data_IF_139091163625
#
_entry.id   IF_139091163625
#
_cell.length_a   1.000
_cell.length_b   1.000
_cell.length_c   1.000
_cell.angle_alpha   90.00
_cell.angle_beta   90.00
_cell.angle_gamma   90.00
#
_symmetry.space_group_name_H-M   'P 1'
#
loop_
_entity.id
_entity.type
_entity.pdbx_description
1 polymer ?
#
# COMPACT_ATOMS: atom_id res chain seq x y z
N UNK A 1 4.13 -14.12 13.41
CA UNK A 1 5.05 -14.16 11.96
C UNK A 1 5.80 -13.09 11.82
N UNK A 2 7.08 -12.86 10.98
CA UNK A 2 7.65 -11.43 10.86
C UNK A 2 6.73 -10.98 9.57
N UNK A 3 6.77 -9.75 9.53
CA UNK A 3 5.85 -9.20 8.46
C UNK A 3 7.36 -8.47 7.39
N UNK A 4 7.13 -9.69 6.20
CA UNK A 4 8.06 -9.56 5.24
C UNK A 4 7.60 -8.44 3.61
N UNK A 5 6.79 -7.74 4.33
CA UNK A 5 6.13 -7.21 2.96
C UNK A 5 6.78 -5.54 3.65
N UNK A 6 6.98 -5.28 4.98
CA UNK A 6 7.62 -4.33 5.85
C UNK A 6 8.47 -3.30 4.81
N UNK A 7 8.26 -2.28 4.48
CA UNK A 7 9.18 -1.51 3.83
C UNK A 7 9.90 -1.77 2.21
N UNK A 8 8.81 -3.04 1.71
CA UNK A 8 9.11 -3.07 -0.10
C UNK A 8 8.81 -2.21 -0.67
N UNK A 9 9.42 -2.60 -2.10
CA UNK A 9 8.82 -1.63 -2.88
C UNK A 9 7.44 -2.02 -3.16
N UNK A 10 6.57 -1.17 -3.38
CA UNK A 10 5.05 -1.00 -3.40
C UNK A 10 5.10 0.18 -4.61
N UNK A 11 3.91 -0.48 -5.49
CA UNK A 11 3.76 0.27 -7.22
C UNK A 11 2.06 -0.16 -7.06
N UNK A 12 1.59 0.64 -7.71
CA UNK A 12 -0.15 0.60 -8.11
C UNK A 12 -0.46 1.63 -9.63
N UNK A 13 -1.21 1.01 -10.06
CA UNK A 13 -1.97 1.19 -10.93
C UNK A 13 -1.99 3.08 -11.53
N UNK A 14 -2.29 3.53 -10.63
CA UNK A 14 -2.37 4.99 -10.53
C UNK A 14 -2.40 5.68 -8.98
N UNK A 15 -2.23 6.76 -8.49
CA UNK A 15 -2.03 7.38 -7.29
C UNK A 15 -2.93 8.77 -7.20
N UNK A 16 -3.93 8.39 -6.71
CA UNK A 16 -4.80 9.56 -6.16
C UNK A 16 -4.11 11.07 -5.73
N UNK A 17 -3.78 11.70 -6.20
CA UNK A 17 -3.16 13.45 -5.74
C UNK A 17 -4.41 14.32 -5.94
N UNK A 18 -4.23 15.18 -4.65
CA UNK A 18 -4.89 16.36 -4.34
C UNK A 18 -4.30 17.60 -4.17
N UNK A 19 -4.54 18.18 -4.70
CA UNK A 19 -3.92 19.62 -4.31
C UNK A 19 -2.44 19.62 -4.15
N UNK A 20 -1.73 18.55 -4.99
CA UNK A 20 -0.24 18.26 -5.15
C UNK A 20 0.11 17.43 -4.45
N UNK A 21 -0.28 17.15 -3.62
CA UNK A 21 -0.16 16.37 -2.51
C UNK A 21 -0.55 14.89 -2.71
N UNK A 22 0.39 14.26 -2.97
CA UNK A 22 0.46 12.69 -3.26
C UNK A 22 0.11 12.01 -1.47
N UNK A 23 -1.50 11.72 -1.25
CA UNK A 23 -1.83 11.43 -0.54
C UNK A 23 -2.52 9.54 -0.23
N UNK A 24 -2.57 9.24 -0.98
CA UNK A 24 -2.49 7.46 -1.08
C UNK A 24 -1.57 6.85 -2.11
N UNK A 25 -0.16 7.00 -2.27
CA UNK A 25 0.97 6.51 -2.40
C UNK A 25 0.59 4.92 -2.07
N UNK A 26 1.46 3.91 -3.40
CA UNK A 26 1.09 2.87 -3.09
C UNK A 26 2.32 2.45 -1.89
N UNK A 27 3.25 2.73 -1.33
CA UNK A 27 4.00 2.29 -0.23
C UNK A 27 3.05 2.34 1.20
N UNK A 28 2.24 3.45 1.40
CA UNK A 28 1.60 3.38 2.48
C UNK A 28 0.53 2.00 2.96
N UNK A 29 0.42 1.33 2.22
CA UNK A 29 0.25 -0.63 2.60
C UNK A 29 1.26 -1.39 3.03
N UNK A 30 2.36 -0.87 3.09
CA UNK A 30 4.34 -1.22 3.47
C UNK A 30 4.89 -0.80 4.45
N UNK A 31 4.19 0.66 4.72
CA UNK A 31 4.87 1.50 5.46
C UNK A 31 4.76 0.69 7.41
N UNK A 32 3.71 -0.13 7.56
CA UNK A 32 3.95 -0.50 9.15
C UNK A 32 3.04 -0.16 10.24
N UNK A 33 2.52 1.17 9.23
CA UNK A 33 0.85 1.68 10.13
C UNK A 33 -0.16 1.23 9.43
N UNK A 34 -1.19 0.93 10.48
CA UNK A 34 -2.51 -0.23 9.87
C UNK A 34 -3.67 0.62 10.50
N UNK A 35 -3.47 2.21 10.48
CA UNK A 35 -4.65 3.44 10.77
C UNK A 35 -5.82 3.52 9.17
N UNK A 36 -6.87 3.24 9.52
CA UNK A 36 -7.50 2.90 8.04
C UNK A 36 -8.12 4.18 7.69
N UNK A 37 -7.94 6.04 8.34
CA UNK A 37 -8.32 6.76 8.20
C UNK A 37 -7.61 7.49 7.32
N UNK A 38 -7.93 7.51 5.89
CA UNK A 38 -6.71 7.80 5.10
C UNK A 38 -6.49 9.35 5.00
N UNK A 39 -7.16 10.18 5.48
CA UNK A 39 -6.24 11.77 6.21
C UNK A 39 -4.98 11.29 7.16
N UNK A 40 -5.04 10.07 7.38
CA UNK A 40 -3.70 9.48 8.54
C UNK A 40 -2.22 9.98 7.50
N UNK A 41 -2.93 9.80 5.81
CA UNK A 41 -1.26 9.72 4.71
C UNK A 41 -0.85 8.23 5.38
N UNK A 42 -1.78 7.15 5.58
CA UNK A 42 -1.03 5.87 5.57
C UNK A 42 -2.15 4.41 4.77
N UNK A 43 -3.16 5.03 4.21
CA UNK A 43 -3.57 4.38 2.87
C UNK A 43 -3.21 4.94 1.86
N UNK A 44 -3.72 3.43 0.80
CA UNK A 44 -3.25 3.69 -0.81
C UNK A 44 -3.99 4.11 -1.42
N UNK A 45 -4.33 5.00 -2.33
CA UNK A 45 -5.65 5.19 -3.21
C UNK A 45 -5.30 5.40 -4.95
N UNK A 46 -5.99 4.66 -5.79
CA UNK A 46 -6.23 4.33 -7.18
C UNK A 46 -6.99 5.48 -7.79
N UNK A 47 -6.66 5.96 -9.12
CA UNK A 47 -8.01 6.63 -9.62
C UNK A 47 -8.26 5.97 -11.05
N UNK A 48 -7.94 4.86 -11.46
CA UNK A 48 -8.45 3.84 -12.51
C UNK A 48 -9.63 2.85 -12.35
N UNK A 49 -10.10 3.19 -13.14
CA UNK A 49 -11.19 2.07 -13.99
C UNK A 49 -11.43 0.54 -13.41
N UNK A 50 -9.94 0.02 -13.37
CA UNK A 50 -9.72 -1.19 -12.95
C UNK A 50 -8.26 -1.34 -12.33
N UNK A 51 -8.51 -1.63 -11.31
CA UNK A 51 -7.08 -0.43 -10.10
C UNK A 51 -6.43 -1.98 -9.63
N UNK A 52 -5.24 -1.86 -9.61
CA UNK A 52 -4.22 -2.89 -9.15
C UNK A 52 -3.07 -2.18 -8.37
N UNK A 53 -2.77 -2.94 -6.89
CA UNK A 53 -1.47 -2.92 -6.09
C UNK A 53 -0.46 -3.79 -6.34
N UNK A 54 1.10 -3.91 -6.45
CA UNK A 54 1.63 -4.61 -6.12
C UNK A 54 2.98 -4.64 -5.34
N UNK A 55 3.05 -5.80 -4.84
CA UNK A 55 4.92 -5.71 -4.08
C UNK A 55 5.48 -6.48 -4.31
N UNK A 56 7.06 -5.53 -4.60
CA UNK A 56 8.06 -6.77 -5.58
C UNK A 56 8.94 -7.15 -4.25
N UNK A 57 9.31 -7.78 -4.01
CA UNK A 57 10.27 -8.80 -2.99
C UNK A 57 11.86 -8.85 -3.85
N UNK A 58 12.78 -8.39 -3.17
CA UNK A 58 13.96 -8.51 -3.47
C UNK A 58 14.67 -9.85 -3.89
N UNK A 59 13.65 -10.70 -3.09
CA UNK A 59 14.41 -11.99 -2.96
C UNK A 59 12.68 -13.11 -3.16
N UNK A 60 12.98 -14.20 -3.20
CA UNK A 60 11.86 -14.95 -3.24
C UNK A 60 11.54 -15.12 -1.79
N UNK A 61 10.65 -15.44 -1.40
CA UNK A 61 10.03 -15.27 0.25
C UNK A 61 9.00 -16.37 0.26
N UNK A 62 8.66 -17.17 1.34
CA UNK A 62 7.92 -18.40 1.50
C UNK A 62 6.62 -17.46 2.25
N UNK A 63 5.19 -17.34 1.96
CA UNK A 63 4.58 -16.52 2.10
C UNK A 63 3.21 -17.79 2.99
N UNK A 64 3.07 -17.75 3.96
CA UNK A 64 2.14 -18.04 5.06
C UNK A 64 1.23 -17.47 5.06
N UNK A 65 1.36 -16.48 5.11
CA UNK A 65 -0.11 -15.41 5.67
C UNK A 65 -0.45 -13.88 5.01
N UNK A 66 -1.53 -13.48 4.18
CA UNK A 66 -1.56 -12.22 3.74
C UNK A 66 -2.80 -11.71 4.84
N UNK A 67 -2.41 -10.36 5.51
CA UNK A 67 -3.33 -9.34 6.15
C UNK A 67 -3.62 -8.30 5.37
N UNK A 68 -4.89 -7.43 5.29
CA UNK A 68 -5.16 -7.00 4.63
C UNK A 68 -6.24 -6.11 5.70
N UNK A 69 -5.48 -4.40 5.80
CA UNK A 69 -6.45 -3.47 6.32
C UNK A 69 -6.99 -2.63 5.35
N UNK A 70 -8.22 -2.56 5.91
CA UNK A 70 -9.29 -1.88 4.73
C UNK A 70 -9.24 -0.20 5.89
N UNK A 71 -9.92 0.61 4.37
CA UNK A 71 -9.95 1.86 4.78
C UNK A 71 -11.31 2.09 5.76
N UNK A 72 -11.60 2.70 6.73
CA UNK A 72 -12.83 3.00 7.18
C UNK A 72 -13.04 4.57 6.48
#
# INVERSE_FOLDING_TARGET
GRNEALKQTAVQSSTYIKEGADLGLASHAVDGDTRSFFKSKTCTHTEDSTPNWNVTFSRSHTINRIVLYNRL
#
